data_IF_519398309198
#
_entry.id   IF_519398309198
#
_cell.length_a   1.000
_cell.length_b   1.000
_cell.length_c   1.000
_cell.angle_alpha   90.00
_cell.angle_beta   90.00
_cell.angle_gamma   90.00
#
_symmetry.space_group_name_H-M   'P 1'
#
loop_
_entity.id
_entity.type
_entity.pdbx_description
1 polymer ?
#
# COMPACT_ATOMS: atom_id res chain seq x y z
N UNK A 1 -4.19 -7.89 22.06
CA UNK A 1 -5.84 -8.13 22.48
C UNK A 1 -6.29 -8.80 21.48
N UNK A 2 -7.27 -9.89 22.25
CA UNK A 2 -7.55 -11.13 20.87
C UNK A 2 -9.07 -11.09 20.45
N UNK A 3 -9.21 -11.77 19.50
CA UNK A 3 -10.72 -11.83 18.24
C UNK A 3 -11.80 -11.91 19.66
N UNK A 4 -11.86 -12.14 20.68
CA UNK A 4 -12.52 -12.62 21.78
C UNK A 4 -13.35 -11.29 22.03
N UNK A 5 -12.45 -10.29 22.21
CA UNK A 5 -12.78 -9.27 22.94
C UNK A 5 -13.64 -8.47 21.84
N UNK A 6 -13.43 -8.36 20.25
CA UNK A 6 -13.94 -8.23 19.04
C UNK A 6 -15.25 -8.91 19.32
N UNK A 7 -15.24 -9.83 19.36
CA UNK A 7 -16.37 -10.99 18.88
C UNK A 7 -17.61 -10.82 20.11
N UNK A 8 -17.05 -10.42 21.62
CA UNK A 8 -17.73 -10.24 22.31
C UNK A 8 -18.68 -9.07 22.19
N UNK A 9 -17.99 -7.79 21.80
CA UNK A 9 -18.40 -6.94 21.51
C UNK A 9 -19.45 -6.74 20.09
N UNK A 10 -18.68 -7.74 19.48
CA UNK A 10 -20.35 -8.00 18.53
C UNK A 10 -21.67 -8.43 18.61
N UNK A 11 -21.28 -10.07 19.54
CA UNK A 11 -22.24 -10.76 20.33
C UNK A 11 -23.26 -9.37 21.29
N UNK A 12 -22.41 -8.36 22.04
CA UNK A 12 -23.57 -7.64 22.89
C UNK A 12 -24.07 -7.26 21.80
N UNK A 13 -23.38 -6.19 20.89
CA UNK A 13 -24.53 -5.32 19.67
C UNK A 13 -25.44 -6.03 19.46
N UNK A 14 -25.15 -7.39 18.66
CA UNK A 14 -26.40 -8.06 18.29
C UNK A 14 -27.47 -8.24 19.12
N UNK A 15 -27.08 -8.53 20.25
CA UNK A 15 -28.14 -8.76 21.42
C UNK A 15 -28.75 -7.97 22.20
N UNK A 16 -28.25 -7.01 22.36
CA UNK A 16 -28.89 -5.80 22.92
C UNK A 16 -28.57 -4.27 22.23
N UNK A 17 -28.22 -4.06 20.90
CA UNK A 17 -28.18 -2.97 20.01
C UNK A 17 -26.45 -2.26 20.44
N UNK A 18 -26.72 -1.44 20.16
CA UNK A 18 -25.65 -0.02 20.61
C UNK A 18 -25.89 1.02 21.54
N UNK A 19 -25.08 0.13 22.74
CA UNK A 19 -25.55 0.99 23.98
C UNK A 19 -24.72 2.40 23.96
N UNK A 20 -23.55 2.20 23.38
CA UNK A 20 -22.70 3.46 23.79
C UNK A 20 -22.51 3.99 21.99
N UNK A 21 -23.06 5.01 21.84
CA UNK A 21 -23.06 5.46 20.90
C UNK A 21 -21.56 5.76 19.87
N UNK A 22 -21.11 6.31 19.09
CA UNK A 22 -19.96 6.87 18.69
C UNK A 22 -19.71 8.57 17.82
N UNK A 23 -18.68 8.86 18.40
CA UNK A 23 -19.09 10.49 18.28
C UNK A 23 -18.04 10.65 16.86
N UNK A 24 -18.91 11.79 16.41
CA UNK A 24 -18.77 12.38 15.30
C UNK A 24 -18.81 13.85 14.44
N UNK A 25 -18.59 14.44 13.83
CA UNK A 25 -18.36 15.23 13.52
C UNK A 25 -18.30 15.67 11.74
N UNK A 26 -19.82 16.16 11.52
CA UNK A 26 -20.04 16.48 9.65
C UNK A 26 -18.75 16.72 9.10
N UNK A 27 -18.47 16.69 7.78
CA UNK A 27 -17.27 16.89 7.19
C UNK A 27 -17.45 18.68 7.07
N UNK A 28 -18.35 18.95 6.90
CA UNK A 28 -18.44 20.46 6.83
C UNK A 28 -18.76 21.16 8.06
N UNK A 29 -17.99 22.01 8.62
CA UNK A 29 -17.85 22.81 9.96
C UNK A 29 -19.17 23.32 10.06
N UNK A 30 -19.93 24.07 9.07
CA UNK A 30 -21.03 25.13 8.84
C UNK A 30 -22.20 24.50 8.85
N UNK A 31 -22.24 22.78 8.69
CA UNK A 31 -22.97 22.11 8.83
C UNK A 31 -24.08 21.94 9.78
N UNK A 32 -25.43 22.13 10.09
CA UNK A 32 -26.44 21.77 10.88
C UNK A 32 -27.64 21.04 10.36
N UNK A 33 -27.68 19.98 11.64
CA UNK A 33 -29.15 19.34 11.68
C UNK A 33 -30.26 20.36 10.93
N UNK A 34 -31.43 19.28 10.19
CA UNK A 34 -32.73 20.26 9.77
C UNK A 34 -33.19 20.43 11.21
N UNK A 35 -34.24 21.49 11.58
CA UNK A 35 -34.66 21.80 12.72
C UNK A 35 -35.91 20.53 12.56
N UNK A 36 -36.41 20.48 11.18
CA UNK A 36 -38.03 19.67 10.78
C UNK A 36 -37.33 18.55 10.82
N UNK A 37 -36.20 17.99 10.53
CA UNK A 37 -36.13 16.25 9.64
C UNK A 37 -34.50 16.47 10.59
N UNK A 38 -34.21 16.94 11.63
CA UNK A 38 -32.86 16.44 11.69
C UNK A 38 -32.22 15.15 11.97
N UNK A 39 -32.40 14.21 11.30
CA UNK A 39 -32.21 12.85 10.96
C UNK A 39 -31.77 12.53 9.71
N UNK A 40 -32.32 13.20 8.95
CA UNK A 40 -31.96 13.35 7.26
C UNK A 40 -30.69 13.76 7.10
N UNK A 41 -29.96 12.55 7.10
CA UNK A 41 -28.33 13.35 7.19
C UNK A 41 -27.84 12.39 5.59
N UNK A 42 -28.40 12.45 4.48
CA UNK A 42 -28.09 12.07 3.24
C UNK A 42 -27.43 12.70 2.42
N UNK A 43 -26.12 12.31 2.01
CA UNK A 43 -25.30 12.69 1.02
C UNK A 43 -23.75 13.88 2.25
N UNK A 44 -24.45 14.22 3.76
CA UNK A 44 -23.24 14.59 4.90
C UNK A 44 -22.15 13.71 4.96
N UNK A 45 -20.81 13.84 4.23
CA UNK A 45 -19.92 12.94 4.92
C UNK A 45 -19.55 13.31 6.35
N UNK A 46 -19.14 12.32 7.45
CA UNK A 46 -19.01 12.61 8.45
C UNK A 46 -17.35 12.28 8.96
N UNK A 47 -16.50 12.98 10.23
CA UNK A 47 -15.51 12.65 10.35
C UNK A 47 -15.57 11.78 11.81
N UNK A 48 -15.42 10.41 11.67
CA UNK A 48 -15.62 9.49 12.75
C UNK A 48 -14.13 9.67 14.12
N UNK A 49 -14.99 10.33 14.88
CA UNK A 49 -14.22 10.92 16.24
C UNK A 49 -13.87 9.49 16.78
N UNK A 50 -14.30 8.83 17.20
CA UNK A 50 -14.52 7.63 18.31
C UNK A 50 -14.90 6.18 17.41
N UNK A 51 -15.07 5.12 18.11
CA UNK A 51 -15.90 3.84 17.64
C UNK A 51 -15.37 3.51 16.84
N UNK A 52 -14.42 3.14 16.41
CA UNK A 52 -13.97 2.27 15.20
C UNK A 52 -14.37 0.89 14.73
N UNK A 53 -14.01 0.23 16.61
CA UNK A 53 -14.38 -1.12 16.64
C UNK A 53 -16.44 -1.55 16.49
N UNK A 54 -17.03 -0.31 16.71
CA UNK A 54 -18.75 -0.58 16.70
C UNK A 54 -18.79 -0.42 15.64
N UNK A 55 -18.40 0.58 14.34
CA UNK A 55 -18.24 0.64 13.38
C UNK A 55 -17.91 -0.75 12.32
N UNK A 56 -17.23 -1.20 12.73
CA UNK A 56 -16.73 -2.71 12.00
C UNK A 56 -17.30 -3.22 12.61
N UNK A 57 -17.53 -3.92 13.90
CA UNK A 57 -19.21 -4.72 14.50
C UNK A 57 -20.39 -4.57 13.97
N UNK A 58 -20.84 -3.16 13.67
CA UNK A 58 -21.95 -3.05 13.05
C UNK A 58 -22.29 -3.02 11.59
N UNK A 59 -21.17 -2.98 10.63
CA UNK A 59 -20.48 -3.69 9.08
C UNK A 59 -20.89 -5.03 9.61
N UNK A 60 -20.31 -5.67 9.95
CA UNK A 60 -20.40 -7.18 10.19
C UNK A 60 -21.76 -7.83 10.55
N UNK A 61 -22.92 -7.03 11.15
CA UNK A 61 -23.81 -7.30 11.43
C UNK A 61 -25.07 -6.63 10.61
N UNK A 62 -24.58 -5.90 9.47
CA UNK A 62 -25.55 -5.21 9.06
C UNK A 62 -26.59 -4.08 9.40
N UNK A 63 -26.35 -3.96 10.90
CA UNK A 63 -27.08 -3.29 11.18
C UNK A 63 -26.59 -1.55 11.22
N UNK A 64 -27.50 -0.71 11.05
CA UNK A 64 -27.17 1.15 11.16
C UNK A 64 -26.53 1.27 12.57
N UNK A 65 -25.37 2.24 12.30
CA UNK A 65 -24.85 3.03 13.69
C UNK A 65 -25.11 4.14 14.28
N UNK A 66 -25.24 3.69 15.44
CA UNK A 66 -25.84 5.24 16.27
C UNK A 66 -24.58 6.24 16.45
N UNK A 67 -24.63 7.20 15.92
CA UNK A 67 -24.05 7.92 16.28
C UNK A 67 -24.21 9.59 17.12
N UNK A 68 -23.57 10.73 17.67
CA UNK A 68 -23.90 11.61 18.36
C UNK A 68 -22.87 12.59 17.94
N UNK A 69 -23.63 13.85 17.66
CA UNK A 69 -22.44 14.89 17.08
C UNK A 69 -21.24 15.44 18.71
N UNK A 70 -20.03 15.32 17.96
CA UNK A 70 -19.49 15.50 19.31
C UNK A 70 -19.38 17.67 19.33
N UNK A 71 -19.07 18.23 20.43
CA UNK A 71 -18.97 19.67 20.74
C UNK A 71 -18.75 20.42 19.90
N UNK A 72 -19.58 21.52 19.35
CA UNK A 72 -18.26 22.36 18.16
C UNK A 72 -17.24 23.21 18.64
N UNK A 73 -17.18 23.26 19.71
CA UNK A 73 -16.31 24.38 20.72
C UNK A 73 -15.45 23.95 20.46
N UNK A 74 -14.70 22.44 20.11
CA UNK A 74 -13.50 21.55 20.48
C UNK A 74 -12.56 21.92 18.78
N UNK A 75 -13.84 21.94 17.47
CA UNK A 75 -13.55 22.14 15.99
C UNK A 75 -13.07 23.30 15.64
N UNK A 76 -13.41 25.01 16.41
CA UNK A 76 -13.37 26.47 15.91
C UNK A 76 -11.80 26.84 15.81
N UNK A 77 -10.40 25.88 16.88
CA UNK A 77 -9.60 25.82 16.47
C UNK A 77 -8.39 25.57 15.36
N UNK A 78 -7.59 26.55 14.77
CA UNK A 78 -6.89 25.75 13.87
C UNK A 78 -5.64 24.84 14.43
N UNK A 79 -5.82 23.78 13.41
CA UNK A 79 -5.17 22.43 13.76
C UNK A 79 -6.49 21.41 14.49
N UNK A 80 -7.80 21.56 15.06
CA UNK A 80 -8.47 21.17 16.04
C UNK A 80 -8.41 19.45 15.58
N UNK A 81 -8.59 19.49 14.55
CA UNK A 81 -9.17 17.87 14.24
C UNK A 81 -7.62 16.95 14.28
N UNK A 82 -6.33 17.61 14.08
CA UNK A 82 -5.29 17.20 13.88
C UNK A 82 -5.25 16.66 15.94
N UNK A 83 -5.38 17.95 16.74
CA UNK A 83 -5.19 17.81 18.29
C UNK A 83 -5.97 17.11 18.75
N UNK A 84 -7.10 16.40 18.34
CA UNK A 84 -8.55 16.08 18.88
C UNK A 84 -8.09 14.75 18.57
N UNK A 85 -7.62 13.79 17.46
CA UNK A 85 -7.42 12.91 16.87
C UNK A 85 -5.55 12.40 17.58
N UNK A 86 -4.87 13.71 18.11
CA UNK A 86 -4.01 13.22 18.97
C UNK A 86 -3.85 13.11 20.18
N UNK A 87 -4.73 14.40 20.69
CA UNK A 87 -5.33 13.54 22.23
C UNK A 87 -6.24 11.74 22.39
N UNK A 88 -6.69 11.65 21.63
CA UNK A 88 -7.16 10.69 21.30
C UNK A 88 -6.26 9.38 21.22
N UNK A 89 -5.39 9.15 20.41
CA UNK A 89 -4.56 8.72 20.04
C UNK A 89 -3.70 8.54 21.59
N UNK A 90 -3.27 9.28 22.56
CA UNK A 90 -2.73 8.85 23.43
C UNK A 90 -3.29 8.47 24.61
N UNK A 91 -4.66 8.73 24.51
CA UNK A 91 -5.31 8.19 25.75
C UNK A 91 -6.03 6.51 25.41
N UNK A 92 -6.00 6.36 24.47
CA UNK A 92 -6.16 4.99 23.84
C UNK A 92 -4.32 4.51 23.55
N UNK A 93 -3.67 4.85 23.93
CA UNK A 93 -2.63 4.31 23.54
C UNK A 93 -2.06 4.28 25.16
N UNK A 94 -1.93 5.27 26.28
CA UNK A 94 -1.93 4.50 27.44
C UNK A 94 -2.51 3.60 28.33
N UNK A 95 -4.30 3.65 27.76
CA UNK A 95 -4.76 2.26 27.84
C UNK A 95 -4.71 1.18 27.49
N UNK A 96 -3.36 1.08 26.33
CA UNK A 96 -3.03 0.05 25.76
C UNK A 96 -4.35 -0.49 24.99
N UNK A 97 -5.00 0.21 24.60
CA UNK A 97 -6.56 -0.18 24.01
C UNK A 97 -6.64 -0.23 22.33
N UNK A 98 -5.33 0.15 21.77
CA UNK A 98 -5.13 -0.21 20.47
C UNK A 98 -4.68 -1.62 19.65
N UNK A 99 -4.90 -2.21 19.13
CA UNK A 99 -4.70 -3.28 17.72
C UNK A 99 -2.81 -2.20 17.17
N UNK A 100 -2.32 -3.08 16.89
CA UNK A 100 -1.19 -2.80 15.87
C UNK A 100 -2.13 -2.43 14.36
N UNK A 101 -3.00 -2.53 14.06
CA UNK A 101 -3.99 -2.03 12.52
C UNK A 101 -4.29 -0.51 13.23
N UNK A 102 -5.24 -0.67 14.35
CA UNK A 102 -5.50 0.65 14.50
C UNK A 102 -4.74 1.53 15.31
N UNK A 103 -3.65 1.49 15.65
CA UNK A 103 -2.15 2.42 15.74
C UNK A 103 -1.93 3.02 14.64
N UNK A 104 -1.77 2.37 13.90
CA UNK A 104 -1.46 2.33 12.20
C UNK A 104 -2.54 3.42 11.61
N UNK A 105 -3.81 3.27 11.35
CA UNK A 105 -4.85 3.85 10.86
C UNK A 105 -4.57 5.11 11.65
N UNK A 106 -4.76 5.27 12.84
CA UNK A 106 -5.28 6.15 13.65
C UNK A 106 -3.60 7.21 13.40
N UNK A 107 -2.15 6.66 13.20
CA UNK A 107 -1.18 7.30 12.72
C UNK A 107 -1.38 8.36 11.26
N UNK A 108 -1.92 7.23 10.44
CA UNK A 108 -1.89 7.84 8.93
C UNK A 108 -2.92 8.78 8.66
N UNK A 109 -3.92 8.18 9.42
CA UNK A 109 -4.84 9.68 9.47
C UNK A 109 -4.48 11.02 10.19
N UNK A 110 -3.68 11.03 11.04
CA UNK A 110 -3.36 12.03 11.59
C UNK A 110 -2.33 13.09 10.72
N UNK A 111 -1.60 11.95 9.98
CA UNK A 111 -0.90 12.32 9.44
C UNK A 111 -1.63 12.98 8.10
N UNK A 112 -2.16 12.50 7.26
CA UNK A 112 -3.33 12.72 6.46
C UNK A 112 -3.83 14.25 6.68
N UNK A 113 -4.35 14.63 7.55
CA UNK A 113 -5.39 15.29 8.54
C UNK A 113 -4.28 16.88 7.72
N UNK A 114 -2.90 16.39 8.82
CA UNK A 114 -2.05 17.60 8.62
C UNK A 114 -1.72 18.03 7.23
N UNK A 115 -1.33 16.81 6.41
CA UNK A 115 -1.07 16.79 4.88
C UNK A 115 -1.95 18.00 4.10
N UNK A 116 -3.17 17.76 4.30
CA UNK A 116 -4.11 18.12 3.45
C UNK A 116 -4.55 19.98 4.11
N UNK A 117 -3.56 20.37 4.98
CA UNK A 117 -3.68 21.65 5.58
C UNK A 117 -3.04 22.44 4.95
N UNK A 118 -2.74 23.82 5.32
CA UNK A 118 -1.72 24.92 4.54
C UNK A 118 -0.53 24.82 4.68
N UNK A 119 0.32 24.27 5.87
CA UNK A 119 1.31 23.64 6.61
C UNK A 119 1.24 22.51 6.46
N UNK A 120 2.72 22.04 5.20
CA UNK A 120 3.06 20.75 4.55
C UNK A 120 3.79 19.89 5.80
N UNK A 121 3.81 19.43 6.69
CA UNK A 121 4.60 18.80 7.47
C UNK A 121 5.24 17.81 7.14
N UNK A 122 6.74 17.56 7.27
CA UNK A 122 7.26 16.49 6.78
C UNK A 122 6.79 15.26 7.65
N UNK A 123 7.18 14.07 7.04
CA UNK A 123 7.24 12.58 8.10
C UNK A 123 7.95 12.76 9.11
N UNK A 124 8.97 13.39 8.80
CA UNK A 124 10.28 14.00 10.48
C UNK A 124 9.78 14.44 11.30
N UNK A 125 8.91 15.30 10.62
CA UNK A 125 8.59 16.38 11.99
C UNK A 125 7.24 16.08 12.42
N UNK A 126 6.32 15.22 11.87
CA UNK A 126 5.35 14.41 12.35
C UNK A 126 5.76 13.70 13.28
N UNK A 127 6.61 12.83 12.80
CA UNK A 127 6.71 11.62 13.86
C UNK A 127 7.51 12.15 15.06
N UNK A 128 8.25 13.32 15.32
CA UNK A 128 8.92 14.13 16.24
C UNK A 128 7.21 14.41 17.13
N UNK A 129 6.53 15.36 16.63
CA UNK A 129 5.34 15.90 17.18
C UNK A 129 4.45 15.21 18.00
N UNK A 130 4.34 14.18 17.46
CA UNK A 130 3.39 12.86 18.05
C UNK A 130 4.49 11.52 18.97
N UNK A 131 5.89 11.74 18.69
CA UNK A 131 6.59 11.47 19.75
C UNK A 131 6.37 9.75 19.21
N UNK A 132 6.75 9.25 17.83
CA UNK A 132 7.12 7.89 17.52
C UNK A 132 7.98 7.90 16.41
N UNK A 133 8.69 6.77 15.77
CA UNK A 133 9.73 6.38 15.16
C UNK A 133 9.47 7.03 13.71
N UNK A 134 9.93 7.50 12.56
CA UNK A 134 9.60 8.18 11.49
C UNK A 134 9.12 7.01 10.39
N UNK A 135 9.75 5.39 10.76
CA UNK A 135 9.43 4.37 9.85
C UNK A 135 8.18 3.63 10.37
N UNK A 136 7.60 4.06 11.71
CA UNK A 136 6.03 3.87 11.73
C UNK A 136 5.26 5.15 11.24
N UNK A 137 5.48 5.93 10.84
CA UNK A 137 4.64 6.86 9.76
C UNK A 137 4.29 6.62 8.40
N UNK A 138 5.69 5.65 7.71
CA UNK A 138 5.73 5.73 6.62
C UNK A 138 4.90 4.70 6.49
N UNK A 139 4.78 3.35 7.45
CA UNK A 139 3.84 2.31 7.46
C UNK A 139 2.86 2.68 7.64
N UNK A 140 2.51 3.41 8.68
CA UNK A 140 0.99 4.17 8.96
C UNK A 140 0.35 4.73 7.77
N UNK A 141 1.45 5.24 7.03
CA UNK A 141 0.21 5.84 5.71
C UNK A 141 -0.21 4.76 4.79
N UNK A 142 0.73 3.84 4.44
CA UNK A 142 0.58 2.72 3.74
C UNK A 142 -0.70 1.99 4.34
N UNK A 143 -0.63 1.52 5.55
CA UNK A 143 -2.09 0.86 6.03
C UNK A 143 -3.16 1.83 6.08
N UNK A 144 -2.93 3.01 6.25
CA UNK A 144 -4.32 3.97 5.81
C UNK A 144 -4.63 4.43 5.11
N UNK A 145 -3.78 4.00 3.66
CA UNK A 145 -4.27 4.35 2.41
C UNK A 145 -5.13 3.20 1.80
N UNK A 146 -4.37 1.66 2.45
CA UNK A 146 -5.05 0.59 1.76
C UNK A 146 -6.12 0.00 2.94
N UNK A 147 -6.50 1.05 3.39
CA UNK A 147 -7.75 0.46 4.79
C UNK A 147 -8.27 -0.39 4.04
N UNK A 148 -9.41 0.08 3.37
CA UNK A 148 -10.36 -0.57 3.23
C UNK A 148 -10.45 -1.36 2.67
N UNK A 149 -9.31 -1.91 1.49
CA UNK A 149 -8.78 -3.27 1.19
C UNK A 149 -8.13 -4.23 2.02
N UNK A 150 -7.49 -4.01 3.74
CA UNK A 150 -7.21 -4.87 4.41
C UNK A 150 -8.31 -5.42 4.80
N UNK A 151 -9.46 -4.48 5.51
CA UNK A 151 -10.79 -4.93 5.96
C UNK A 151 -11.44 -5.64 5.40
N UNK A 152 -11.52 -5.30 4.09
CA UNK A 152 -12.36 -6.44 2.72
C UNK A 152 -11.44 -7.91 2.57
N UNK A 153 -10.51 -7.52 2.61
CA UNK A 153 -9.34 -8.96 2.08
C UNK A 153 -9.50 -10.14 3.44
N UNK A 154 -9.29 -9.47 4.53
CA UNK A 154 -8.96 -10.24 5.95
C UNK A 154 -9.66 -9.84 7.37
N UNK A 155 -9.93 -11.14 7.24
CA UNK A 155 -10.99 -11.20 8.71
C UNK A 155 -10.50 -11.06 9.88
N UNK A 156 -9.38 -11.07 10.00
CA UNK A 156 -8.72 -10.87 11.42
C UNK A 156 -7.95 -9.54 11.67
N UNK A 157 -7.99 -8.92 10.81
CA UNK A 157 -7.45 -7.34 11.10
C UNK A 157 -6.82 -7.50 12.91
N UNK A 158 -7.90 -7.06 13.51
CA UNK A 158 -7.65 -6.37 14.43
C UNK A 158 -6.47 -7.36 14.98
N UNK A 159 -6.34 -8.49 15.09
CA UNK A 159 -5.61 -9.92 16.06
C UNK A 159 -4.28 -9.53 15.36
N UNK A 160 -3.84 -9.03 14.34
CA UNK A 160 -2.67 -9.10 12.92
C UNK A 160 -1.16 -8.27 13.90
N UNK A 161 -0.38 -8.77 14.05
CA UNK A 161 0.92 -8.31 14.49
C UNK A 161 1.40 -7.40 13.47
N UNK A 162 2.84 -6.29 13.77
CA UNK A 162 2.92 -5.89 13.03
C UNK A 162 3.59 -6.38 11.85
N UNK A 163 4.07 -7.54 12.33
CA UNK A 163 4.96 -7.82 10.90
C UNK A 163 3.60 -8.74 9.93
N UNK A 164 2.40 -8.72 10.44
CA UNK A 164 1.29 -9.96 9.39
C UNK A 164 1.14 -8.83 8.62
N UNK A 165 0.69 -7.08 9.36
CA UNK A 165 0.00 -6.17 8.72
C UNK A 165 1.00 -6.37 7.28
N UNK A 166 3.01 -5.58 7.55
CA UNK A 166 3.24 -5.89 6.25
C UNK A 166 3.18 -6.96 5.56
N UNK A 167 3.11 -8.09 5.75
CA UNK A 167 2.78 -9.04 4.79
C UNK A 167 1.40 -9.10 4.14
N UNK A 168 0.28 -8.87 4.61
CA UNK A 168 -0.74 -8.28 4.14
C UNK A 168 -0.46 -7.53 2.49
N UNK A 169 -0.32 -6.24 3.27
CA UNK A 169 0.17 -4.98 2.59
C UNK A 169 0.50 -5.47 0.98
N UNK A 170 1.79 -5.94 1.31
CA UNK A 170 2.95 -6.61 0.38
C UNK A 170 1.92 -7.56 -0.59
N UNK A 171 0.85 -8.23 0.16
CA UNK A 171 0.22 -9.44 -0.86
C UNK A 171 -0.46 -8.22 -1.42
N UNK A 172 -1.59 -7.59 -1.17
CA UNK A 172 -2.37 -6.62 -1.92
C UNK A 172 -1.74 -5.99 -2.78
N UNK A 173 -0.30 -5.60 -2.82
CA UNK A 173 0.71 -5.39 -4.21
C UNK A 173 0.60 -5.76 -4.97
N UNK A 174 0.66 -7.02 -4.47
CA UNK A 174 1.10 -8.48 -5.50
C UNK A 174 -0.06 -8.83 -6.28
N UNK A 175 -1.31 -9.05 -5.57
CA UNK A 175 -2.10 -8.54 -6.13
C UNK A 175 -2.73 -7.65 -7.62
N UNK A 176 -2.25 -6.33 -7.10
CA UNK A 176 -2.76 -5.21 -7.97
C UNK A 176 -1.64 -5.20 -9.49
N UNK A 177 -0.17 -6.19 -8.47
CA UNK A 177 0.59 -6.43 -9.79
C UNK A 177 0.20 -7.54 -10.28
N UNK A 178 -0.09 -7.22 -12.08
CA UNK A 178 -0.30 -8.49 -12.65
C UNK A 178 0.28 -9.62 -12.71
N UNK A 179 0.30 -10.31 -12.20
CA UNK A 179 1.22 -11.95 -12.33
C UNK A 179 2.44 -11.81 -13.43
N UNK A 180 3.16 -11.05 -13.33
CA UNK A 180 4.47 -11.18 -14.42
C UNK A 180 4.49 -12.79 -15.21
N UNK A 181 3.85 -12.53 -16.45
CA UNK A 181 3.76 -13.62 -16.98
C UNK A 181 4.92 -14.28 -16.86
N UNK A 182 4.88 -15.70 -16.67
CA UNK A 182 6.39 -16.39 -17.18
C UNK A 182 7.00 -15.96 -17.54
N UNK A 183 8.23 -15.01 -18.00
CA UNK A 183 9.29 -15.27 -19.31
C UNK A 183 9.35 -16.40 -20.19
N UNK A 184 9.12 -16.42 -20.86
CA UNK A 184 9.78 -17.58 -21.48
C UNK A 184 11.20 -17.46 -21.75
N UNK A 185 12.10 -18.46 -20.96
CA UNK A 185 13.51 -18.45 -20.52
C UNK A 185 14.00 -18.53 -22.35
N UNK A 186 14.48 -17.76 -22.72
CA UNK A 186 15.19 -17.72 -24.27
C UNK A 186 15.72 -18.89 -24.28
N UNK A 187 15.48 -18.78 -25.31
CA UNK A 187 16.29 -20.42 -25.80
C UNK A 187 17.55 -19.89 -25.96
N UNK A 188 18.67 -19.96 -24.99
CA UNK A 188 20.36 -19.37 -25.27
C UNK A 188 20.71 -20.86 -26.17
N UNK A 189 20.90 -20.68 -27.04
CA UNK A 189 22.32 -21.60 -28.10
C UNK A 189 23.36 -21.50 -28.17
N UNK A 190 24.57 -21.97 -27.59
CA UNK A 190 25.91 -21.26 -27.54
C UNK A 190 26.82 -22.97 -28.25
N UNK A 191 27.76 -22.14 -29.06
CA UNK A 191 28.45 -23.33 -30.02
C UNK A 191 29.56 -22.75 -29.64
N UNK A 192 30.61 -24.18 -28.91
CA UNK A 192 32.52 -23.80 -28.79
C UNK A 192 32.75 -23.99 -30.06
N UNK A 193 33.93 -23.74 -30.38
CA UNK A 193 35.09 -24.05 -31.42
C UNK A 193 36.23 -23.66 -30.80
N UNK A 194 37.15 -24.86 -30.78
CA UNK A 194 38.86 -24.16 -30.74
C UNK A 194 39.65 -23.84 -32.24
N UNK A 195 40.06 -22.50 -31.94
CA UNK A 195 40.97 -22.20 -32.91
C UNK A 195 42.56 -21.99 -32.80
N UNK A 196 43.35 -22.47 -32.90
CA UNK A 196 44.69 -22.50 -32.35
C UNK A 196 44.65 -23.39 -31.30
N UNK A 197 45.24 -22.06 -30.47
CA UNK A 197 45.09 -22.82 -28.57
C UNK A 197 44.28 -22.11 -28.16
N UNK A 198 43.36 -21.53 -28.66
CA UNK A 198 41.72 -20.35 -27.89
C UNK A 198 40.66 -21.13 -28.48
N UNK A 199 39.36 -20.60 -27.63
CA UNK A 199 38.41 -21.12 -27.52
C UNK A 199 37.51 -19.87 -27.72
N UNK A 200 36.94 -20.32 -29.41
CA UNK A 200 36.09 -19.69 -29.38
C UNK A 200 34.39 -19.82 -28.87
N UNK A 201 33.56 -18.78 -28.48
CA UNK A 201 32.52 -18.80 -28.04
C UNK A 201 31.45 -17.98 -28.89
N UNK A 202 30.55 -18.83 -29.59
CA UNK A 202 29.67 -18.07 -30.50
C UNK A 202 28.00 -18.20 -29.90
N UNK A 203 27.15 -17.43 -29.22
CA UNK A 203 26.28 -17.69 -28.45
C UNK A 203 24.82 -16.61 -28.80
N UNK A 204 23.79 -17.66 -29.22
CA UNK A 204 22.56 -16.40 -29.51
C UNK A 204 21.60 -16.45 -28.83
N UNK A 205 21.03 -15.34 -28.09
CA UNK A 205 19.96 -15.46 -27.52
C UNK A 205 18.99 -14.15 -27.95
N UNK A 206 17.73 -14.39 -28.07
CA UNK A 206 16.68 -13.73 -28.24
C UNK A 206 17.05 -12.60 -29.43
N UNK A 207 18.03 -13.19 -30.66
CA UNK A 207 18.20 -12.51 -31.80
C UNK A 207 19.56 -11.85 -31.72
N UNK A 208 20.04 -12.02 -30.57
CA UNK A 208 21.30 -11.25 -29.98
C UNK A 208 22.51 -12.19 -30.34
N UNK A 209 23.39 -12.41 -31.41
CA UNK A 209 24.75 -12.87 -31.91
C UNK A 209 25.45 -12.40 -30.56
N UNK A 210 26.63 -13.41 -30.16
CA UNK A 210 27.83 -12.67 -29.51
C UNK A 210 28.65 -13.47 -29.44
N UNK A 211 30.20 -13.36 -30.17
CA UNK A 211 31.39 -13.70 -30.18
C UNK A 211 32.65 -12.98 -29.27
N UNK A 212 32.57 -14.38 -28.12
CA UNK A 212 33.53 -14.39 -27.52
C UNK A 212 35.02 -14.92 -27.43
N UNK A 213 36.58 -14.46 -27.69
CA UNK A 213 37.29 -14.87 -27.61
C UNK A 213 38.08 -14.06 -26.56
N UNK A 214 39.10 -14.64 -25.82
CA UNK A 214 39.79 -14.25 -24.72
C UNK A 214 40.89 -14.08 -25.58
N UNK A 215 42.05 -13.13 -25.07
CA UNK A 215 43.86 -12.71 -25.22
C UNK A 215 43.75 -12.66 -26.64
N UNK A 216 42.63 -11.76 -27.16
CA UNK A 216 42.98 -11.76 -28.88
C UNK A 216 43.41 -10.21 -28.93
N UNK A 217 44.38 -9.72 -29.14
CA UNK A 217 44.25 -8.07 -29.45
C UNK A 217 43.75 -7.50 -30.83
N UNK A 218 42.72 -6.90 -31.06
CA UNK A 218 41.61 -6.74 -32.04
C UNK A 218 41.81 -5.14 -32.29
N UNK A 219 42.31 -4.58 -33.46
CA UNK A 219 42.17 -3.38 -33.79
C UNK A 219 40.97 -2.82 -34.38
N UNK A 220 40.58 -1.59 -34.36
CA UNK A 220 39.10 -1.10 -34.45
C UNK A 220 38.74 -1.66 -36.26
N UNK A 221 40.14 -1.58 -37.42
CA UNK A 221 39.65 -2.51 -38.75
C UNK A 221 39.89 -4.16 -38.27
N UNK A 222 40.17 -4.44 -38.12
CA UNK A 222 40.20 -6.38 -37.77
C UNK A 222 38.83 -6.42 -36.93
N UNK A 223 38.29 -5.43 -36.33
CA UNK A 223 36.71 -5.48 -36.22
C UNK A 223 36.16 -4.96 -36.91
N UNK A 224 35.99 -3.84 -37.62
CA UNK A 224 35.43 -3.70 -39.13
C UNK A 224 34.87 -4.97 -40.03
N UNK A 225 36.09 -5.12 -40.37
CA UNK A 225 36.44 -6.80 -41.20
C UNK A 225 35.73 -7.96 -41.04
N UNK A 226 35.54 -7.87 -39.75
CA UNK A 226 34.85 -9.04 -38.44
C UNK A 226 33.47 -8.91 -38.88
N UNK A 227 33.16 -7.30 -38.77
CA UNK A 227 31.94 -6.96 -39.42
C UNK A 227 31.19 -7.52 -40.07
N UNK A 228 31.79 -7.14 -41.75
CA UNK A 228 31.96 -7.47 -42.55
C UNK A 228 31.87 -8.91 -42.87
N UNK A 229 32.00 -9.70 -42.49
CA UNK A 229 32.41 -11.23 -42.29
C UNK A 229 31.13 -11.60 -41.85
N UNK A 230 30.70 -10.98 -40.89
CA UNK A 230 29.46 -11.49 -39.91
C UNK A 230 28.54 -11.30 -40.80
N UNK A 231 28.23 -9.89 -41.47
CA UNK A 231 27.34 -8.92 -42.53
C UNK A 231 26.91 -10.04 -43.57
N UNK A 232 28.22 -10.42 -44.61
CA UNK A 232 28.17 -11.56 -45.31
C UNK A 232 27.26 -12.49 -45.30
N UNK A 233 27.74 -13.28 -43.92
CA UNK A 233 26.86 -14.35 -43.47
C UNK A 233 25.55 -14.36 -43.53
N UNK A 234 24.87 -13.24 -43.09
CA UNK A 234 23.30 -13.14 -42.07
C UNK A 234 22.95 -12.68 -43.95
N UNK A 235 23.49 -12.14 -44.93
CA UNK A 235 23.27 -11.49 -46.17
C UNK A 235 22.48 -12.94 -47.43
N UNK A 236 23.84 -14.19 -46.73
CA UNK A 236 23.14 -15.44 -47.12
C UNK A 236 22.12 -16.42 -47.14
N UNK A 237 21.54 -16.24 -45.64
CA UNK A 237 20.65 -17.23 -45.32
C UNK A 237 19.12 -16.33 -45.43
N UNK A 238 19.37 -14.89 -45.63
CA UNK A 238 17.52 -14.40 -45.97
C UNK A 238 17.88 -14.62 -48.04
N UNK A 239 18.43 -15.18 -48.60
CA UNK A 239 18.46 -15.29 -50.03
C UNK A 239 18.13 -16.41 -50.10
N UNK A 240 18.44 -17.86 -49.33
CA UNK A 240 17.78 -18.69 -49.15
C UNK A 240 16.26 -18.93 -48.76
N UNK A 241 15.68 -18.53 -47.95
CA UNK A 241 14.27 -18.61 -47.84
C UNK A 241 13.19 -17.35 -48.23
N UNK A 242 13.99 -17.28 -49.81
CA UNK A 242 12.83 -16.33 -50.87
C UNK A 242 12.48 -17.70 -52.33
N UNK A 243 13.17 -19.16 -52.01
CA UNK A 243 12.57 -20.30 -52.97
C UNK A 243 12.49 -21.09 -52.26
N UNK A 244 11.26 -21.34 -52.12
CA UNK A 244 10.55 -22.51 -51.63
C UNK A 244 8.86 -22.26 -51.94
#
# INVERSE_FOLDING_TARGET
MSQEAFRSLVNSIASNGQDTPILVWPGDPDWQPDPLDPSNIAGVPFVMLTGRRRLAAASELGVPLRAILAPPDARNAENSKFEMLFLRFRENEERENLSPFERLVSIGEMYETLASGEEKLTAVAFAKKIGVHESLVSRARSVFAAQDQILNTFKNVYDMSFRDLQGAIASLERTNKAKPKPKTKPQKLTVKRKVGNRNLSVTSVDGNLSIKVAGVPIDQERLEKLGDLVASYLNVEDAEKDTD
#
